data_IF_312435532579
#
_entry.id   IF_312435532579
#
_cell.length_a   1.000
_cell.length_b   1.000
_cell.length_c   1.000
_cell.angle_alpha   90.00
_cell.angle_beta   90.00
_cell.angle_gamma   90.00
#
_symmetry.space_group_name_H-M   'P 1'
#
loop_
_entity.id
_entity.type
_entity.pdbx_description
1 polymer ?
#
# COMPACT_ATOMS: atom_id res chain seq x y z
N UNK A 1 1.57 8.21 -2.39
CA UNK A 1 2.07 8.91 -1.06
C UNK A 1 2.34 10.34 -1.28
N UNK A 2 1.24 11.07 -1.99
CA UNK A 2 1.13 12.74 -1.67
C UNK A 2 1.77 13.42 -0.96
N UNK A 3 2.31 14.36 -1.17
CA UNK A 3 2.67 14.92 -2.24
C UNK A 3 4.19 14.88 -2.70
N UNK A 4 4.65 12.98 -2.67
CA UNK A 4 5.57 13.07 -3.11
C UNK A 4 6.30 11.94 -3.85
N UNK A 5 5.18 10.32 -3.83
CA UNK A 5 5.62 9.93 -5.45
C UNK A 5 3.85 8.99 -5.06
N UNK A 6 4.06 8.63 -6.55
CA UNK A 6 3.51 7.13 -6.85
C UNK A 6 3.80 6.43 -7.57
N UNK A 7 3.61 5.10 -7.38
CA UNK A 7 4.51 3.87 -8.06
C UNK A 7 3.42 2.97 -8.58
N UNK A 8 4.04 1.99 -9.17
CA UNK A 8 3.23 0.85 -9.80
C UNK A 8 3.97 -0.44 -9.58
N UNK A 9 3.17 -1.55 -8.90
CA UNK A 9 3.96 -2.55 -8.52
C UNK A 9 3.05 -4.07 -9.12
N UNK A 10 3.25 -4.92 -8.67
CA UNK A 10 2.21 -6.33 -8.72
C UNK A 10 1.94 -6.72 -9.62
N UNK A 11 2.57 -7.57 -10.74
CA UNK A 11 1.86 -8.05 -11.84
C UNK A 11 0.99 -8.70 -11.89
N UNK A 12 0.43 -8.29 -13.03
CA UNK A 12 -1.26 -8.87 -12.99
C UNK A 12 -1.96 -8.20 -14.53
N UNK A 13 -3.56 -9.00 -15.07
CA UNK A 13 -3.87 -7.59 -15.94
C UNK A 13 -4.14 -6.68 -15.54
N UNK A 14 -4.10 -5.70 -16.79
CA UNK A 14 -4.43 -4.37 -17.08
C UNK A 14 -6.06 -4.41 -16.75
N UNK A 15 -6.25 -3.46 -14.95
CA UNK A 15 -7.48 -3.62 -14.64
C UNK A 15 -8.51 -2.86 -16.28
N UNK A 16 -9.93 -3.27 -16.14
CA UNK A 16 -10.55 -3.28 -17.12
C UNK A 16 -11.60 -2.22 -16.69
N UNK A 17 -12.15 -1.58 -17.64
CA UNK A 17 -13.22 -0.52 -17.38
C UNK A 17 -14.43 -0.89 -16.67
N UNK A 18 -14.75 -0.86 -15.18
CA UNK A 18 -15.93 -0.97 -14.85
C UNK A 18 -15.93 -1.84 -13.36
N UNK A 19 -14.09 -2.43 -12.99
CA UNK A 19 -14.08 -2.42 -11.41
C UNK A 19 -12.82 -1.37 -11.11
N UNK A 20 -13.32 -0.92 -9.68
CA UNK A 20 -11.92 -0.14 -8.72
C UNK A 20 -11.08 -0.37 -9.11
N UNK A 21 -10.33 0.68 -9.47
CA UNK A 21 -8.35 -0.06 -9.74
C UNK A 21 -7.64 -0.24 -8.46
N UNK A 22 -6.55 -0.95 -8.46
CA UNK A 22 -6.06 -1.53 -7.65
C UNK A 22 -5.63 -0.30 -6.91
N UNK A 23 -5.60 0.66 -5.87
CA UNK A 23 -5.01 2.06 -5.38
C UNK A 23 -4.63 1.47 -3.55
N UNK A 24 -3.73 2.14 -2.83
CA UNK A 24 -2.96 1.96 -2.47
C UNK A 24 -2.47 3.54 -1.80
N UNK A 25 -2.95 4.50 -0.93
CA UNK A 25 -3.12 5.70 -0.57
C UNK A 25 -2.67 5.75 0.97
N UNK A 26 -1.62 6.55 1.02
CA UNK A 26 -1.29 6.68 2.69
C UNK A 26 -0.54 8.53 2.51
N UNK A 27 -0.39 8.60 3.90
CA UNK A 27 0.49 9.84 4.20
C UNK A 27 2.28 9.37 3.93
N UNK A 28 2.80 10.45 4.60
CA UNK A 28 4.49 10.00 4.44
C UNK A 28 4.93 8.67 5.54
N UNK A 29 4.21 9.41 6.98
CA UNK A 29 4.92 8.88 7.84
C UNK A 29 4.40 7.35 7.40
N UNK A 30 3.40 7.60 7.76
CA UNK A 30 2.55 6.14 7.66
C UNK A 30 3.51 4.81 6.91
N UNK A 31 3.89 5.82 5.77
CA UNK A 31 4.20 4.39 4.92
C UNK A 31 5.48 4.15 5.22
N UNK A 32 6.60 5.58 5.62
CA UNK A 32 7.78 5.00 6.06
C UNK A 32 7.58 3.82 7.43
N UNK A 33 6.84 4.06 8.02
CA UNK A 33 6.59 3.31 9.22
C UNK A 33 6.67 1.69 8.74
N UNK A 34 5.29 1.51 7.66
CA UNK A 34 5.07 0.34 7.34
C UNK A 34 6.70 -0.07 6.71
N UNK A 35 7.04 0.50 5.59
CA UNK A 35 7.56 0.32 4.34
C UNK A 35 9.19 -0.40 5.37
N UNK A 36 9.29 0.30 6.15
CA UNK A 36 10.71 -0.23 7.20
C UNK A 36 10.36 -1.43 8.55
N UNK A 37 9.12 -1.62 8.26
CA UNK A 37 8.41 -3.04 9.85
C UNK A 37 8.36 -2.37 11.01
N UNK A 38 8.32 -1.03 11.25
CA UNK A 38 8.24 -0.34 12.05
C UNK A 38 6.28 -0.23 12.84
N UNK A 39 6.08 -0.67 11.62
CA UNK A 39 4.46 -0.62 11.85
C UNK A 39 3.58 -1.77 10.68
N UNK A 40 2.79 -2.48 11.42
CA UNK A 40 2.28 -3.45 10.47
C UNK A 40 1.50 -2.87 9.36
N UNK A 41 0.92 -3.65 8.44
CA UNK A 41 0.20 -3.06 7.04
C UNK A 41 -1.56 -3.71 7.34
N UNK A 42 -1.36 -4.64 8.01
CA UNK A 42 -2.96 -4.88 8.20
C UNK A 42 -3.18 -4.56 9.13
N UNK A 43 -2.36 -3.66 10.40
CA UNK A 43 -2.98 -2.60 11.28
C UNK A 43 -3.36 -1.13 10.89
N UNK A 44 -2.07 -0.70 10.66
CA UNK A 44 -2.32 0.56 9.43
C UNK A 44 -3.72 0.55 8.40
N UNK A 45 -3.62 -0.45 7.71
CA UNK A 45 -4.98 -1.15 7.23
C UNK A 45 -6.43 -0.82 7.84
N UNK A 46 -6.26 -1.46 8.91
CA UNK A 46 -7.63 -1.86 9.94
C UNK A 46 -8.00 -0.08 10.75
N UNK A 47 -7.38 0.55 10.84
CA UNK A 47 -7.12 1.39 11.51
C UNK A 47 -7.56 2.86 10.30
N UNK A 48 -7.45 2.74 9.28
CA UNK A 48 -7.72 3.65 8.31
C UNK A 48 -6.70 4.73 8.24
N UNK A 49 -5.30 4.50 8.33
CA UNK A 49 -4.10 5.17 8.34
C UNK A 49 -3.43 4.81 7.08
N UNK A 50 -4.03 3.59 6.17
CA UNK A 50 -3.99 3.74 4.68
C UNK A 50 -5.14 3.02 3.64
N UNK A 51 -5.32 3.43 3.17
CA UNK A 51 -6.86 3.59 2.48
C UNK A 51 -6.45 2.91 1.24
N UNK A 52 -7.24 1.71 0.70
CA UNK A 52 -7.20 0.94 -0.25
C UNK A 52 -8.25 0.29 -0.88
N UNK A 53 -8.15 0.40 -1.97
CA UNK A 53 -9.46 0.56 -3.08
C UNK A 53 -8.94 -0.71 -4.01
N UNK A 54 -10.32 -1.28 -4.37
CA UNK A 54 -10.21 -2.79 -5.52
C UNK A 54 -9.38 -3.97 -4.83
N UNK A 55 -9.51 -5.25 -5.34
CA UNK A 55 -9.83 -6.84 -4.75
C UNK A 55 -8.15 -7.08 -4.38
N UNK A 56 -7.35 -6.20 -5.29
CA UNK A 56 -5.89 -6.98 -5.36
C UNK A 56 -4.87 -6.30 -4.40
N UNK A 57 -5.36 -4.59 -3.97
CA UNK A 57 -4.60 -3.94 -3.36
C UNK A 57 -4.42 -4.39 -2.25
N UNK A 58 -4.95 -5.15 -1.42
CA UNK A 58 -4.21 -5.88 0.35
C UNK A 58 -2.75 -6.88 -0.14
N UNK A 59 -2.65 -7.04 -1.68
CA UNK A 59 -1.61 -7.80 -2.30
C UNK A 59 -0.43 -6.98 -1.99
N UNK A 60 -0.16 -5.82 -1.76
CA UNK A 60 1.03 -5.62 -1.79
C UNK A 60 1.64 -5.40 0.22
N UNK A 61 0.68 -5.58 1.09
CA UNK A 61 1.08 -6.04 2.30
C UNK A 61 2.17 -7.55 2.47
N UNK A 62 1.74 -8.02 1.23
CA UNK A 62 3.12 -9.21 1.17
C UNK A 62 4.21 -8.92 0.73
N UNK A 63 4.66 -7.43 0.39
CA UNK A 63 5.98 -7.53 -0.38
C UNK A 63 6.30 -6.41 1.22
N UNK A 64 6.05 -6.09 2.05
CA UNK A 64 6.23 -5.71 2.97
C UNK A 64 6.65 -5.84 4.04
N UNK A 65 7.92 -5.67 5.35
CA UNK A 65 8.43 -4.26 4.91
C UNK A 65 9.20 -4.62 3.90
N UNK A 66 9.93 -3.58 3.36
CA UNK A 66 10.53 -3.18 2.22
C UNK A 66 12.32 -3.24 2.45
N UNK A 67 12.90 -2.89 3.90
CA UNK A 67 13.81 -2.95 4.14
C UNK A 67 13.46 -2.70 5.90
N UNK A 68 14.86 -3.44 6.68
CA UNK A 68 14.42 -3.07 7.94
C UNK A 68 15.61 -2.46 8.99
N UNK A 69 14.75 -1.24 9.41
CA UNK A 69 15.89 -0.45 10.03
C UNK A 69 16.34 -1.16 11.71
N UNK A 70 17.45 -1.48 12.02
CA UNK A 70 17.87 -2.06 13.34
C UNK A 70 18.81 -1.00 14.10
#
# INVERSE_FOLDING_TARGET
MPPFVAVQCIVGPRHTRGTPPNVVETDALTWLQVATGTRDFAEALGDGSIDASGSRAVEVGRWLPLLTIT
#
